data_IF_789366405937
#
_entry.id   IF_789366405937
#
_cell.length_a   1.000
_cell.length_b   1.000
_cell.length_c   1.000
_cell.angle_alpha   90.00
_cell.angle_beta   90.00
_cell.angle_gamma   90.00
#
_symmetry.space_group_name_H-M   'P 1'
#
loop_
_entity.id
_entity.type
_entity.pdbx_description
1 polymer ?
#
# COMPACT_ATOMS: atom_id res chain seq x y z
N UNK A 1 -27.63 10.43 -12.01
CA UNK A 1 -26.09 10.55 -12.15
C UNK A 1 -25.50 10.66 -11.21
N UNK A 2 -25.67 11.86 -10.29
CA UNK A 2 -24.72 11.37 -8.99
C UNK A 2 -24.59 10.46 -8.62
N UNK A 3 -25.18 9.43 -8.00
CA UNK A 3 -24.68 8.02 -7.72
C UNK A 3 -23.58 7.55 -8.31
N UNK A 4 -23.73 7.66 -9.81
CA UNK A 4 -22.80 6.89 -10.73
C UNK A 4 -21.44 7.83 -10.84
N UNK A 5 -21.49 9.40 -10.92
CA UNK A 5 -20.39 10.09 -10.50
C UNK A 5 -19.73 9.57 -8.87
N UNK A 6 -20.30 9.70 -8.21
CA UNK A 6 -19.47 9.33 -7.10
C UNK A 6 -18.40 8.33 -7.18
N UNK A 7 -19.47 6.40 -7.42
CA UNK A 7 -18.91 5.48 -7.57
C UNK A 7 -17.69 5.54 -8.87
N UNK A 8 -17.29 6.60 -9.57
CA UNK A 8 -16.75 7.05 -10.51
C UNK A 8 -15.18 7.37 -9.57
N UNK A 9 -15.25 8.17 -8.73
CA UNK A 9 -14.59 8.71 -8.41
C UNK A 9 -14.07 7.80 -7.07
N UNK A 10 -14.76 6.90 -6.41
CA UNK A 10 -14.31 6.03 -5.38
C UNK A 10 -13.57 5.22 -6.46
N UNK A 11 -14.24 4.78 -7.20
CA UNK A 11 -13.26 3.79 -8.54
C UNK A 11 -11.65 4.20 -8.78
N UNK A 12 -11.51 5.45 -9.24
CA UNK A 12 -10.78 6.08 -9.68
C UNK A 12 -9.18 6.19 -8.08
N UNK A 13 -9.97 6.51 -7.38
CA UNK A 13 -8.93 7.01 -6.09
C UNK A 13 -8.45 5.56 -5.89
N UNK A 14 -9.51 4.47 -5.56
CA UNK A 14 -8.68 3.46 -5.32
C UNK A 14 -7.62 2.79 -6.63
N UNK A 15 -7.87 2.27 -7.55
CA UNK A 15 -7.69 1.77 -8.46
C UNK A 15 -6.55 2.28 -8.68
N UNK A 16 -6.04 3.37 -9.17
CA UNK A 16 -4.73 4.01 -9.62
C UNK A 16 -3.86 3.79 -8.72
N UNK A 17 -3.78 4.16 -7.07
CA UNK A 17 -3.10 3.99 -6.08
C UNK A 17 -2.56 3.08 -6.00
N UNK A 18 -3.58 1.68 -6.05
CA UNK A 18 -2.96 0.29 -6.08
C UNK A 18 -2.71 -0.49 -6.97
N UNK A 19 -3.07 0.18 -7.90
CA UNK A 19 -1.99 -0.39 -9.43
C UNK A 19 -0.77 -0.18 -9.36
N UNK A 20 -0.63 1.61 -8.93
CA UNK A 20 0.88 1.47 -8.62
C UNK A 20 2.09 1.24 -7.65
N UNK A 21 1.21 0.66 -6.63
CA UNK A 21 1.66 0.50 -4.96
C UNK A 21 2.17 -1.65 -5.54
N UNK A 22 1.33 -1.91 -6.47
CA UNK A 22 1.99 -3.25 -6.81
C UNK A 22 2.93 -3.41 -7.59
N UNK A 23 2.86 -2.46 -8.99
CA UNK A 23 3.81 -2.06 -10.04
C UNK A 23 5.05 -2.19 -9.17
N UNK A 24 5.01 -0.95 -8.10
CA UNK A 24 6.56 -1.09 -8.06
C UNK A 24 6.96 -1.55 -6.55
N UNK A 25 6.02 -2.69 -5.89
CA UNK A 25 6.48 -3.52 -5.25
C UNK A 25 7.04 -4.28 -5.85
N UNK A 26 6.52 -4.84 -7.12
CA UNK A 26 7.11 -5.81 -8.16
C UNK A 26 8.34 -5.52 -8.59
N UNK A 27 8.30 -4.30 -8.83
CA UNK A 27 9.46 -3.68 -9.45
C UNK A 27 10.58 -3.82 -8.12
N UNK A 28 10.30 -3.22 -7.35
CA UNK A 28 11.40 -3.48 -6.39
C UNK A 28 11.48 -4.95 -5.48
N UNK A 29 10.95 -5.28 -5.46
CA UNK A 29 11.06 -7.06 -5.70
C UNK A 29 11.99 -7.81 -6.18
N UNK A 30 11.91 -7.22 -7.78
CA UNK A 30 12.67 -7.76 -9.44
C UNK A 30 14.42 -7.35 -9.30
N UNK A 31 14.43 -5.66 -8.58
CA UNK A 31 15.77 -5.30 -8.09
C UNK A 31 16.46 -5.81 -6.78
N UNK A 32 15.64 -6.26 -6.22
CA UNK A 32 16.18 -6.69 -4.55
C UNK A 32 15.81 -8.33 -4.31
N UNK A 33 16.77 -8.95 -4.95
CA UNK A 33 16.59 -10.63 -5.27
C UNK A 33 16.33 -11.87 -3.62
N UNK A 34 17.22 -11.06 -2.88
CA UNK A 34 17.24 -11.13 -1.11
C UNK A 34 16.05 -11.27 -0.66
N UNK A 35 15.31 -9.67 -0.75
CA UNK A 35 13.97 -9.14 -0.36
C UNK A 35 13.02 -10.67 -0.81
N UNK A 36 12.78 -10.72 -2.06
CA UNK A 36 12.22 -11.53 -2.89
C UNK A 36 12.06 -12.86 -2.54
N UNK A 37 13.66 -13.73 -2.05
CA UNK A 37 13.37 -14.36 -1.85
C UNK A 37 12.64 -14.87 -0.01
N UNK A 38 13.07 -14.12 0.81
CA UNK A 38 12.50 -13.84 2.20
C UNK A 38 11.21 -13.94 1.76
N UNK A 39 10.82 -12.98 1.01
CA UNK A 39 9.15 -13.03 0.91
C UNK A 39 8.24 -14.43 0.08
N UNK A 40 8.93 -15.17 -0.52
CA UNK A 40 9.30 -16.12 -1.30
C UNK A 40 8.77 -17.00 -0.16
N UNK A 41 9.53 -17.28 0.80
CA UNK A 41 9.59 -18.14 2.26
C UNK A 41 8.45 -17.79 3.29
N UNK A 42 7.91 -16.92 3.95
CA UNK A 42 7.28 -16.16 4.10
C UNK A 42 5.72 -16.86 3.82
N UNK A 43 5.55 -16.45 2.39
CA UNK A 43 4.32 -17.07 2.11
C UNK A 43 3.93 -18.06 1.31
N UNK A 44 5.53 -18.96 1.36
CA UNK A 44 5.62 -20.39 1.21
C UNK A 44 4.99 -21.40 2.22
N UNK A 45 5.56 -20.94 3.69
CA UNK A 45 5.34 -21.06 4.98
C UNK A 45 3.65 -21.01 5.36
N UNK A 46 3.20 -19.73 4.98
CA UNK A 46 1.96 -20.00 5.36
C UNK A 46 0.55 -20.72 4.32
N UNK A 47 1.54 -21.17 3.29
CA UNK A 47 0.65 -22.01 2.39
C UNK A 47 0.63 -23.19 2.51
N UNK A 48 1.71 -23.12 3.60
CA UNK A 48 2.00 -24.58 3.80
C UNK A 48 1.45 -25.16 5.03
N UNK A 49 0.85 -24.10 5.44
CA UNK A 49 0.66 -24.07 7.07
C UNK A 49 -0.76 -24.66 6.86
N UNK A 50 -1.88 -25.48 7.79
CA UNK A 50 -2.92 -25.67 7.50
C UNK A 50 -3.85 -24.47 8.16
N UNK A 51 -3.29 -23.23 8.02
CA UNK A 51 -4.42 -22.23 7.84
C UNK A 51 -5.36 -21.75 6.83
N UNK A 52 -6.61 -21.46 7.43
CA UNK A 52 -7.18 -20.96 5.78
C UNK A 52 -6.43 -20.03 5.00
N UNK A 53 -6.88 -19.82 3.90
CA UNK A 53 -6.64 -18.70 3.02
C UNK A 53 -7.37 -17.94 3.24
N UNK A 54 -7.74 -17.08 3.94
CA UNK A 54 -8.42 -15.53 4.33
C UNK A 54 -7.57 -14.16 4.40
N UNK A 55 -8.52 -12.91 4.74
CA UNK A 55 -8.32 -11.87 4.54
C UNK A 55 -7.46 -12.14 5.86
N UNK A 56 -7.90 -12.39 6.98
CA UNK A 56 -7.08 -12.28 8.54
C UNK A 56 -5.93 -12.39 8.76
N UNK A 57 -6.31 -13.89 8.26
CA UNK A 57 -4.94 -14.37 7.82
C UNK A 57 -3.23 -14.08 7.11
N UNK A 58 -3.68 -13.45 6.10
CA UNK A 58 -3.31 -13.09 5.45
C UNK A 58 -2.64 -11.54 5.61
N UNK A 59 -3.37 -10.79 6.51
CA UNK A 59 -2.94 -9.36 7.26
C UNK A 59 -1.71 -10.05 8.49
N UNK A 60 -1.33 -11.15 8.91
CA UNK A 60 -0.34 -11.31 9.72
C UNK A 60 1.05 -11.72 9.02
N UNK A 61 0.66 -11.61 7.84
CA UNK A 61 2.35 -11.80 7.33
C UNK A 61 3.21 -10.48 7.45
N UNK A 62 4.33 -10.11 7.91
CA UNK A 62 4.48 -9.59 8.37
C UNK A 62 5.56 -8.87 7.34
N UNK A 63 6.48 -9.61 6.67
CA UNK A 63 7.16 -9.54 5.95
C UNK A 63 6.68 -9.21 4.73
N UNK A 64 5.66 -9.18 4.40
CA UNK A 64 4.76 -8.75 3.43
C UNK A 64 4.18 -7.55 3.50
N UNK A 65 3.43 -7.17 5.03
CA UNK A 65 3.66 -5.67 4.90
C UNK A 65 4.92 -4.80 5.46
N UNK A 66 5.66 -5.62 5.54
CA UNK A 66 7.41 -4.49 5.63
C UNK A 66 7.75 -4.60 4.27
N UNK A 67 7.59 -5.39 3.49
CA UNK A 67 7.90 -5.32 1.95
C UNK A 67 6.45 -3.91 1.14
N UNK A 68 5.67 -3.71 1.41
CA UNK A 68 4.82 -2.97 1.21
C UNK A 68 4.67 -1.14 1.82
N UNK A 69 5.32 -1.52 3.36
CA UNK A 69 5.23 0.10 3.63
C UNK A 69 7.12 0.22 3.21
N UNK A 70 7.75 -0.48 2.93
CA UNK A 70 8.64 -0.33 2.12
C UNK A 70 8.83 0.53 0.61
N UNK A 71 8.16 -0.01 0.19
CA UNK A 71 7.45 0.29 -1.10
C UNK A 71 6.73 1.98 -0.93
N UNK A 72 6.18 1.85 -0.35
CA UNK A 72 5.24 3.27 -0.36
C UNK A 72 5.98 4.42 0.74
N UNK A 73 6.92 4.27 1.17
CA UNK A 73 8.38 5.02 1.66
C UNK A 73 8.72 5.61 0.35
N UNK A 74 9.43 4.33 -0.30
CA UNK A 74 10.13 4.76 -1.54
C UNK A 74 9.22 5.81 -2.58
N UNK A 75 8.36 5.22 -2.87
CA UNK A 75 7.75 5.47 -3.90
C UNK A 75 6.00 5.91 -3.16
N UNK A 76 6.05 7.46 -2.78
CA UNK A 76 5.16 7.98 -2.08
C UNK A 76 4.02 8.67 -3.38
N UNK A 77 2.64 7.43 -3.46
CA UNK A 77 1.96 8.06 -4.46
C UNK A 77 1.25 9.49 -4.56
N UNK A 78 0.72 9.73 -3.67
CA UNK A 78 0.67 11.06 -2.87
C UNK A 78 1.79 12.30 -2.20
N UNK A 79 2.62 12.45 -3.22
CA UNK A 79 3.47 13.73 -2.66
C UNK A 79 3.11 14.77 -1.95
N UNK A 80 2.11 15.36 -2.36
CA UNK A 80 1.84 16.66 -1.61
C UNK A 80 0.22 16.46 -1.32
N UNK A 81 -0.36 16.26 0.17
CA UNK A 81 -1.53 16.92 0.59
C UNK A 81 -1.69 18.28 1.07
N UNK A 82 -2.56 19.05 0.22
CA UNK A 82 -2.64 19.93 0.10
C UNK A 82 -3.97 20.34 1.09
N UNK A 83 -4.11 21.98 1.70
CA UNK A 83 -4.31 22.43 2.71
C UNK A 83 -5.22 23.57 2.60
N UNK A 84 -6.58 24.22 2.74
CA UNK A 84 -6.59 25.86 2.72
C UNK A 84 -7.17 26.01 4.24
N UNK A 85 -6.34 26.98 4.75
CA UNK A 85 -6.78 27.78 6.36
C UNK A 85 -8.43 28.18 6.32
N UNK A 86 -8.69 27.64 6.85
CA UNK A 86 -10.74 28.39 6.63
C UNK A 86 -10.28 29.28 7.95
N UNK A 87 -9.25 28.98 9.22
CA UNK A 87 -8.96 30.74 9.78
C UNK A 87 -7.89 30.66 10.69
N UNK A 88 -7.12 31.74 11.04
CA UNK A 88 -6.21 31.72 11.22
C UNK A 88 -5.51 31.31 12.37
N UNK A 89 -4.14 30.48 12.19
CA UNK A 89 -3.31 29.54 12.92
C UNK A 89 -2.14 29.83 12.69
N UNK A 90 -1.45 30.40 14.55
CA UNK A 90 -0.51 29.96 14.99
C UNK A 90 0.49 28.85 14.93
N UNK A 91 1.91 28.74 14.01
CA UNK A 91 2.09 27.16 13.87
C UNK A 91 3.40 27.52 15.21
N UNK A 92 2.95 26.18 15.77
CA UNK A 92 4.04 26.15 16.77
C UNK A 92 5.31 26.36 16.49
N UNK A 93 6.24 27.02 17.15
CA UNK A 93 7.19 27.39 17.19
C UNK A 93 7.74 27.76 15.69
N UNK A 94 6.67 28.95 15.40
CA UNK A 94 6.90 29.86 14.08
C UNK A 94 6.43 31.25 14.54
#
# INVERSE_FOLDING_TARGET
MEATAQAFVFFLAGFQNTSSTVSFSLYELAVNPDIQENLYNEIDEFLQSSETFNFDNLMKLKYLDMVLNETLRKHALLSILNRICVKDYQIPNS
#
